data_IF_436527247167
#
_entry.id   IF_436527247167
#
_cell.length_a   1.000
_cell.length_b   1.000
_cell.length_c   1.000
_cell.angle_alpha   90.00
_cell.angle_beta   90.00
_cell.angle_gamma   90.00
#
_symmetry.space_group_name_H-M   'P 1'
#
loop_
_entity.id
_entity.type
_entity.pdbx_description
1 polymer ?
#
# COMPACT_ATOMS: atom_id res chain seq x y z
N UNK A 1 -21.96 26.03 15.70
CA UNK A 1 -21.15 25.52 16.22
C UNK A 1 -19.56 25.48 15.06
N UNK A 2 -19.91 24.98 13.70
CA UNK A 2 -19.04 24.98 13.02
C UNK A 2 -18.61 26.28 12.41
N UNK A 3 -19.80 27.32 12.10
CA UNK A 3 -19.91 28.64 11.56
C UNK A 3 -19.02 29.56 13.24
N UNK A 4 -18.75 29.67 14.31
CA UNK A 4 -17.95 29.80 15.16
C UNK A 4 -16.99 29.27 15.36
N UNK A 5 -16.71 28.12 15.28
CA UNK A 5 -15.23 27.39 15.04
C UNK A 5 -14.51 27.74 13.86
N UNK A 6 -15.22 28.30 12.55
CA UNK A 6 -14.84 29.10 11.38
C UNK A 6 -13.86 30.44 11.73
N UNK A 7 -15.38 31.20 12.09
CA UNK A 7 -14.74 32.35 13.15
C UNK A 7 -13.15 32.65 14.07
N UNK A 8 -13.29 31.17 14.69
CA UNK A 8 -12.22 31.30 15.62
C UNK A 8 -11.57 31.06 15.02
N UNK A 9 -11.00 30.26 14.07
CA UNK A 9 -9.93 30.21 13.45
C UNK A 9 -8.95 30.85 12.11
N UNK A 10 -10.07 32.43 12.64
CA UNK A 10 -9.76 33.73 11.89
C UNK A 10 -10.21 34.17 10.68
N UNK A 11 -10.95 32.97 9.95
CA UNK A 11 -11.44 33.13 9.05
C UNK A 11 -12.89 34.52 9.09
N UNK A 12 -13.03 34.82 7.94
CA UNK A 12 -13.52 36.44 8.12
C UNK A 12 -15.42 36.45 6.67
N UNK A 13 -14.83 35.36 6.18
CA UNK A 13 -16.19 34.84 5.40
C UNK A 13 -17.22 34.07 5.82
N UNK A 14 -18.35 33.91 5.86
CA UNK A 14 -19.49 32.97 5.98
C UNK A 14 -19.03 31.43 5.57
N UNK A 15 -18.76 30.38 6.49
CA UNK A 15 -18.36 28.84 6.00
C UNK A 15 -19.37 28.33 4.98
N UNK A 16 -20.35 28.84 5.16
CA UNK A 16 -21.95 28.24 4.37
C UNK A 16 -21.88 29.28 2.48
N UNK A 17 -20.67 30.02 2.17
CA UNK A 17 -20.72 30.58 1.11
C UNK A 17 -18.97 29.87 0.53
N UNK A 18 -18.74 29.21 1.46
CA UNK A 18 -17.32 28.42 0.83
C UNK A 18 -17.49 27.56 0.31
N UNK A 19 -16.64 27.28 -0.69
CA UNK A 19 -16.91 25.68 -1.76
C UNK A 19 -16.79 24.85 -0.88
N UNK A 20 -17.25 23.58 -1.43
CA UNK A 20 -16.50 22.30 -0.89
C UNK A 20 -14.86 22.00 -0.88
N UNK A 21 -13.97 21.87 -0.13
CA UNK A 21 -12.99 21.71 -0.60
C UNK A 21 -12.69 20.55 -1.79
N UNK A 22 -11.78 20.87 -2.32
CA UNK A 22 -11.30 20.05 -3.70
C UNK A 22 -10.23 18.67 -2.60
N UNK A 23 -10.15 17.52 -3.37
CA UNK A 23 -9.07 16.88 -2.95
C UNK A 23 -7.82 17.02 -3.25
N UNK A 24 -6.48 16.99 -2.53
CA UNK A 24 -5.30 17.73 -2.52
C UNK A 24 -4.70 15.53 -2.96
N UNK A 25 -4.36 15.56 -4.59
CA UNK A 25 -3.48 14.07 -5.21
C UNK A 25 -2.16 14.45 -4.17
N UNK A 26 -1.73 14.66 -3.79
CA UNK A 26 -0.46 14.36 -3.23
C UNK A 26 -0.52 13.59 -1.74
N UNK A 27 -2.08 14.72 -1.00
CA UNK A 27 -2.24 14.51 0.06
C UNK A 27 -3.15 12.94 0.24
N UNK A 28 -3.08 12.83 -0.66
CA UNK A 28 -4.20 11.26 -1.09
C UNK A 28 -3.62 9.87 -1.42
N UNK A 29 -2.18 10.46 -1.67
CA UNK A 29 -1.53 9.34 -1.53
C UNK A 29 -0.92 8.19 -0.76
N UNK A 30 -1.35 7.26 -0.59
CA UNK A 30 -0.85 6.13 0.68
C UNK A 30 0.85 6.00 0.60
N UNK A 31 1.56 6.68 1.26
CA UNK A 31 3.12 6.63 1.07
C UNK A 31 3.65 4.75 1.61
N UNK A 32 2.18 3.96 1.76
CA UNK A 32 2.54 2.53 2.18
C UNK A 32 1.39 1.73 1.05
N UNK A 33 1.61 0.53 0.87
CA UNK A 33 1.09 -0.33 -0.68
C UNK A 33 1.14 -1.17 0.54
N UNK A 34 -0.44 -2.35 0.21
CA UNK A 34 -0.08 -3.57 0.84
C UNK A 34 0.21 -4.61 -0.04
N UNK A 35 1.10 -5.43 -0.31
CA UNK A 35 1.42 -6.60 -0.92
C UNK A 35 1.21 -7.84 -0.98
N UNK A 36 0.13 -7.95 -1.87
CA UNK A 36 0.03 -9.65 -1.38
C UNK A 36 1.16 -11.16 -1.78
N UNK A 37 1.24 -11.32 -1.11
CA UNK A 37 1.84 -12.84 -1.67
C UNK A 37 1.51 -14.21 -1.75
N UNK A 38 1.20 -14.41 -3.49
CA UNK A 38 0.68 -15.74 -3.76
C UNK A 38 1.59 -16.93 -4.07
N UNK A 39 1.55 -17.79 -3.41
CA UNK A 39 2.59 -18.99 -4.53
C UNK A 39 1.43 -19.99 -5.25
N UNK A 40 1.90 -20.51 -6.77
CA UNK A 40 0.97 -20.84 -7.27
C UNK A 40 -0.34 -20.32 -7.91
N UNK A 41 -0.70 -19.07 -7.65
CA UNK A 41 -1.77 -18.46 -7.47
C UNK A 41 -2.93 -18.40 -6.19
N UNK A 42 -2.32 -19.38 -4.93
CA UNK A 42 -2.87 -19.26 -3.84
C UNK A 42 -2.46 -18.04 -2.95
N UNK A 43 -3.44 -16.76 -2.29
CA UNK A 43 -2.32 -16.00 -1.61
C UNK A 43 -1.90 -16.77 -0.17
N UNK A 44 -1.08 -16.60 -0.25
CA UNK A 44 -0.05 -17.09 1.52
C UNK A 44 -0.02 -16.05 2.51
N UNK A 45 0.25 -15.04 1.85
CA UNK A 45 0.72 -13.72 2.95
C UNK A 45 0.66 -12.61 2.45
N UNK A 46 0.86 -11.20 3.40
CA UNK A 46 0.21 -10.17 2.91
C UNK A 46 1.77 -9.62 3.78
N UNK A 47 2.35 -8.09 3.36
CA UNK A 47 2.97 -7.39 3.80
C UNK A 47 2.86 -6.10 3.13
N UNK A 48 3.04 -5.03 4.07
CA UNK A 48 2.96 -3.49 4.02
C UNK A 48 4.35 -3.15 3.41
N UNK A 49 4.59 -1.59 2.49
CA UNK A 49 5.78 -1.67 1.59
C UNK A 49 5.14 0.03 1.84
N UNK A 50 7.06 0.60 1.23
CA UNK A 50 6.85 1.81 1.14
C UNK A 50 6.27 1.92 -0.83
N UNK A 51 5.97 2.58 -1.02
CA UNK A 51 5.38 2.73 -2.07
C UNK A 51 6.10 3.12 -3.48
N UNK A 52 6.55 2.25 -4.16
CA UNK A 52 7.76 2.51 -5.52
C UNK A 52 8.97 1.64 -4.45
N UNK A 53 8.87 0.94 -3.84
CA UNK A 53 10.11 0.24 -3.43
C UNK A 53 10.83 -0.91 -4.17
N UNK A 54 11.64 -0.92 -4.35
CA UNK A 54 12.74 -1.44 -5.40
C UNK A 54 12.33 -2.91 -5.30
N UNK A 55 11.64 -3.76 -6.76
CA UNK A 55 11.58 -4.59 -6.81
C UNK A 55 12.24 -5.93 -6.34
N UNK A 56 13.91 -5.30 -6.32
CA UNK A 56 14.44 -6.61 -5.85
C UNK A 56 14.33 -6.90 -4.46
N UNK A 57 14.26 -5.57 -3.72
CA UNK A 57 13.94 -5.79 -2.08
C UNK A 57 12.88 -5.98 -1.51
N UNK A 58 11.39 -6.02 -2.53
CA UNK A 58 10.38 -6.61 -2.26
C UNK A 58 10.37 -8.15 -2.53
N UNK A 59 10.84 -8.62 -3.61
CA UNK A 59 11.10 -10.02 -3.66
C UNK A 59 11.75 -10.66 -2.60
N UNK A 60 12.98 -10.13 -2.21
CA UNK A 60 13.60 -10.71 -0.42
C UNK A 60 12.90 -10.64 0.14
N UNK A 61 11.96 -9.66 0.51
CA UNK A 61 11.49 -9.45 1.63
C UNK A 61 10.13 -10.26 1.80
N UNK A 62 9.82 -10.86 0.57
CA UNK A 62 8.57 -12.00 0.14
C UNK A 62 9.31 -13.12 0.05
N UNK A 63 10.91 -13.54 0.06
CA UNK A 63 11.12 -14.90 0.19
C UNK A 63 11.78 -15.02 1.61
N UNK A 64 11.87 -13.78 1.95
CA UNK A 64 11.64 -14.55 3.85
C UNK A 64 11.49 -14.42 4.70
N UNK A 65 10.21 -14.20 3.87
CA UNK A 65 8.92 -14.43 5.15
C UNK A 65 8.18 -15.65 5.24
N UNK A 66 8.56 -16.17 6.68
CA UNK A 66 8.62 -17.69 7.53
C UNK A 66 7.36 -18.10 6.62
N UNK A 67 6.36 -17.32 6.39
CA UNK A 67 4.96 -18.23 6.06
C UNK A 67 5.43 -18.48 4.45
N UNK A 68 6.24 -18.05 3.62
CA UNK A 68 5.90 -18.40 2.57
C UNK A 68 7.62 -19.63 2.52
N UNK A 69 8.63 -19.33 3.34
CA UNK A 69 9.60 -20.03 3.36
C UNK A 69 8.59 -22.01 3.45
N UNK A 70 7.37 -21.47 4.47
CA UNK A 70 7.29 -22.61 4.99
C UNK A 70 6.38 -23.56 3.40
N UNK A 71 6.00 -22.78 2.30
CA UNK A 71 5.50 -23.08 1.60
C UNK A 71 6.50 -23.52 0.20
N UNK A 72 7.36 -22.74 -0.02
CA UNK A 72 8.53 -23.28 -0.74
C UNK A 72 9.24 -24.63 -0.31
N UNK A 73 9.62 -24.99 0.50
CA UNK A 73 9.67 -26.48 1.25
C UNK A 73 11.19 -26.62 0.40
N UNK A 74 11.73 -25.97 0.63
CA UNK A 74 13.54 -25.86 -0.03
C UNK A 74 13.64 -26.04 -1.23
N UNK A 75 12.19 -26.23 -2.09
CA UNK A 75 12.72 -25.27 -3.52
C UNK A 75 12.76 -23.74 -4.00
N UNK A 76 13.45 -24.03 -5.15
CA UNK A 76 14.11 -22.67 -5.50
C UNK A 76 12.75 -22.39 -6.77
N UNK A 77 12.21 -21.49 -6.32
CA UNK A 77 11.33 -20.52 -7.11
C UNK A 77 11.38 -20.22 -8.34
N UNK A 78 10.50 -21.34 -9.54
CA UNK A 78 10.98 -21.42 -10.86
C UNK A 78 10.50 -19.63 -11.35
N UNK A 79 9.90 -19.01 -11.21
CA UNK A 79 9.42 -17.96 -11.56
C UNK A 79 8.86 -17.01 -10.15
N UNK A 80 9.43 -15.95 -10.45
CA UNK A 80 8.63 -14.45 -9.72
C UNK A 80 8.36 -13.25 -10.31
N UNK A 81 6.78 -13.12 -10.32
CA UNK A 81 6.46 -12.44 -10.86
C UNK A 81 5.85 -10.88 -10.38
N UNK A 82 6.43 -10.07 -9.98
CA UNK A 82 5.87 -9.02 -9.53
C UNK A 82 5.59 -8.07 -10.19
N UNK A 83 4.15 -7.64 -9.95
CA UNK A 83 3.24 -6.55 -9.92
C UNK A 83 3.44 -5.49 -9.19
N UNK A 84 3.84 -4.54 -9.72
CA UNK A 84 4.17 -3.15 -9.23
C UNK A 84 3.36 -2.17 -8.09
N UNK A 85 3.77 -2.40 -6.47
CA UNK A 85 2.49 -1.49 -5.64
C UNK A 85 1.29 -2.89 -5.74
N UNK A 86 1.00 -4.02 -6.19
CA UNK A 86 -0.10 -4.83 -6.24
C UNK A 86 0.06 -6.44 -5.17
N UNK A 87 1.07 -7.17 -6.02
CA UNK A 87 1.35 -8.27 -5.91
C UNK A 87 2.71 -9.11 -6.18
N UNK A 88 3.00 -10.38 -5.07
CA UNK A 88 4.29 -10.76 -5.55
C UNK A 88 3.41 -12.07 -5.93
N UNK A 89 3.69 -12.91 -7.02
CA UNK A 89 3.14 -14.32 -7.03
C UNK A 89 4.51 -15.27 -7.65
N UNK A 90 4.66 -16.50 -6.74
CA UNK A 90 5.76 -16.93 -6.77
C UNK A 90 5.10 -18.78 -7.36
N UNK A 91 5.85 -18.68 -8.32
CA UNK A 91 5.70 -20.23 -9.33
C UNK A 91 6.80 -20.96 -8.57
N UNK A 92 6.77 -21.83 -8.09
CA UNK A 92 7.58 -23.39 -7.47
C UNK A 92 7.24 -24.60 -8.30
#
# INVERSE_FOLDING_TARGET
ICEEMWEKIGQKKLLALQPWPDFDPDLAKEETVIIVVQVNGKMRDKFEAERDFPEDKIKQKALKSRRIQKYLENREPKKVIYIKNKLINIVV
#
